data_IF_582619103983
#
_entry.id   IF_582619103983
#
_cell.length_a   1.000
_cell.length_b   1.000
_cell.length_c   1.000
_cell.angle_alpha   90.00
_cell.angle_beta   90.00
_cell.angle_gamma   90.00
#
_symmetry.space_group_name_H-M   'P 1'
#
loop_
_entity.id
_entity.type
_entity.pdbx_description
1 polymer ?
#
# COMPACT_ATOMS: atom_id res chain seq x y z
N UNK A 1 -9.08 -16.66 29.54
CA UNK A 1 -10.05 -16.08 29.05
C UNK A 1 -10.22 -14.70 28.21
N UNK A 2 -9.18 -14.41 27.80
CA UNK A 2 -9.40 -13.19 26.67
C UNK A 2 -9.64 -13.63 25.27
N UNK A 3 -9.51 -14.86 24.67
CA UNK A 3 -9.81 -15.13 23.20
C UNK A 3 -11.76 -14.93 23.48
N UNK A 4 -12.33 -15.24 24.14
CA UNK A 4 -13.78 -15.46 24.77
C UNK A 4 -14.57 -14.33 24.57
N UNK A 5 -13.56 -13.24 25.22
CA UNK A 5 -14.34 -11.69 24.65
C UNK A 5 -13.85 -10.72 23.28
N UNK A 6 -12.46 -11.29 22.60
CA UNK A 6 -12.04 -10.81 21.67
C UNK A 6 -13.42 -11.51 20.72
N UNK A 7 -13.85 -12.63 20.39
CA UNK A 7 -14.79 -13.66 19.96
C UNK A 7 -16.44 -13.04 20.27
N UNK A 8 -16.42 -12.83 21.46
CA UNK A 8 -17.58 -11.96 21.55
C UNK A 8 -17.84 -10.90 21.40
N UNK A 9 -16.53 -9.79 21.25
CA UNK A 9 -17.15 -8.50 20.34
C UNK A 9 -16.98 -8.75 18.72
N UNK A 10 -16.17 -9.44 18.46
CA UNK A 10 -16.47 -9.12 16.85
C UNK A 10 -18.02 -10.22 16.59
N UNK A 11 -18.47 -11.24 17.05
CA UNK A 11 -19.79 -11.76 17.34
C UNK A 11 -20.51 -10.27 17.42
N UNK A 12 -20.67 -9.82 18.47
CA UNK A 12 -21.87 -8.33 18.58
C UNK A 12 -21.19 -7.69 17.29
N UNK A 13 -20.27 -7.18 16.69
CA UNK A 13 -19.99 -6.17 16.13
C UNK A 13 -20.75 -6.34 14.91
N UNK A 14 -19.94 -8.28 14.10
CA UNK A 14 -20.81 -8.46 13.40
C UNK A 14 -22.31 -8.67 13.04
N UNK A 15 -23.19 -9.11 14.15
CA UNK A 15 -24.21 -8.61 14.11
C UNK A 15 -25.31 -7.76 14.28
N UNK A 16 -24.55 -6.38 14.83
CA UNK A 16 -24.71 -5.18 14.67
C UNK A 16 -24.72 -4.69 13.48
N UNK A 17 -23.57 -4.68 12.79
CA UNK A 17 -23.04 -4.38 11.26
C UNK A 17 -24.11 -5.21 9.99
N UNK A 18 -24.39 -6.54 10.60
CA UNK A 18 -25.31 -6.81 9.85
C UNK A 18 -27.02 -6.67 9.23
N UNK A 19 -27.25 -6.29 10.93
CA UNK A 19 -28.59 -5.67 10.81
C UNK A 19 -28.81 -4.39 10.35
N UNK A 20 -27.15 -3.24 10.14
CA UNK A 20 -26.88 -2.08 9.48
C UNK A 20 -27.09 -2.36 8.10
N UNK A 21 -26.25 -3.23 7.86
CA UNK A 21 -26.56 -4.15 5.82
C UNK A 21 -27.69 -3.97 5.50
N UNK A 22 -28.36 -5.50 6.24
CA UNK A 22 -29.49 -6.12 5.95
C UNK A 22 -30.83 -4.72 5.50
N UNK A 23 -31.17 -3.61 6.31
CA UNK A 23 -31.69 -2.28 6.45
C UNK A 23 -31.98 -2.36 4.77
N UNK A 24 -31.10 -2.18 3.92
CA UNK A 24 -31.55 -1.97 2.80
C UNK A 24 -32.09 -2.93 1.39
N UNK A 25 -33.23 -2.81 0.69
CA UNK A 25 -33.42 -3.67 0.19
C UNK A 25 -32.16 -4.41 -1.30
N UNK A 26 -31.39 -3.32 -1.54
CA UNK A 26 -30.60 -3.66 -2.37
C UNK A 26 -29.18 -4.87 -1.98
N UNK A 27 -29.10 -4.83 -0.28
CA UNK A 27 -28.19 -5.68 0.04
C UNK A 27 -28.85 -6.53 0.29
N UNK A 28 -29.97 -7.00 0.25
CA UNK A 28 -30.54 -8.18 0.63
C UNK A 28 -30.38 -8.96 -0.79
N UNK A 29 -30.83 -8.52 -2.01
CA UNK A 29 -30.65 -9.21 -3.48
C UNK A 29 -29.11 -9.48 -3.48
N UNK A 30 -28.23 -8.54 -3.13
CA UNK A 30 -27.02 -8.87 -3.37
C UNK A 30 -26.16 -9.57 -2.56
N UNK A 31 -26.47 -9.90 -1.14
CA UNK A 31 -26.34 -10.73 -0.61
C UNK A 31 -26.76 -12.14 -0.33
N UNK A 32 -27.92 -12.65 -0.57
CA UNK A 32 -29.13 -13.44 -1.29
C UNK A 32 -28.04 -14.25 -2.54
N UNK A 33 -27.62 -13.42 -3.33
CA UNK A 33 -26.94 -13.57 -4.34
C UNK A 33 -25.54 -14.23 -4.18
N UNK A 34 -24.49 -13.16 -3.78
CA UNK A 34 -23.28 -13.81 -3.68
C UNK A 34 -23.10 -14.51 -2.62
N UNK A 35 -24.17 -15.03 -1.58
CA UNK A 35 -23.76 -16.09 -0.34
C UNK A 35 -24.27 -17.35 -1.43
N UNK A 36 -24.99 -17.53 -2.11
CA UNK A 36 -25.32 -18.92 -2.98
C UNK A 36 -24.09 -18.67 -3.88
N UNK A 37 -23.33 -17.62 -4.35
CA UNK A 37 -22.11 -17.73 -5.25
C UNK A 37 -20.50 -18.61 -4.38
N UNK A 38 -21.10 -17.58 -3.21
CA UNK A 38 -19.36 -17.74 -2.48
C UNK A 38 -19.69 -19.45 -2.07
N UNK A 39 -21.05 -20.13 -1.81
CA UNK A 39 -21.14 -21.17 -0.97
C UNK A 39 -20.37 -22.48 -2.14
N UNK A 40 -21.16 -21.91 -3.39
CA UNK A 40 -20.55 -22.83 -4.47
C UNK A 40 -19.21 -22.73 -4.52
N UNK A 41 -18.57 -21.58 -4.43
CA UNK A 41 -17.29 -21.43 -4.37
C UNK A 41 -16.58 -22.19 -3.27
N UNK A 42 -16.62 -22.29 -2.10
CA UNK A 42 -16.09 -23.00 -0.65
C UNK A 42 -16.14 -24.33 -1.55
N UNK A 43 -17.30 -24.70 -1.31
CA UNK A 43 -17.48 -26.00 -2.11
C UNK A 43 -16.72 -26.93 -3.31
N UNK A 44 -16.49 -26.15 -4.22
CA UNK A 44 -15.02 -26.12 -5.46
C UNK A 44 -13.92 -26.55 -4.38
N UNK A 45 -13.90 -25.10 -3.31
CA UNK A 45 -12.10 -25.39 -2.98
C UNK A 45 -12.24 -26.43 -1.93
N UNK A 46 -12.99 -26.84 -1.39
CA UNK A 46 -12.89 -28.67 -0.84
C UNK A 46 -12.77 -29.46 -1.41
N UNK A 47 -13.44 -29.30 -2.61
CA UNK A 47 -13.05 -30.52 -3.83
C UNK A 47 -11.87 -30.88 -4.32
N UNK A 48 -10.81 -29.40 -4.37
CA UNK A 48 -10.06 -28.87 -5.40
C UNK A 48 -9.02 -28.25 -4.37
N UNK A 49 -8.08 -29.26 -3.52
CA UNK A 49 -7.17 -28.51 -2.49
C UNK A 49 -6.02 -28.14 -2.95
N UNK A 50 -5.95 -28.85 -4.33
CA UNK A 50 -4.25 -28.45 -5.31
C UNK A 50 -4.36 -27.42 -5.63
N UNK A 51 -5.68 -27.51 -6.09
CA UNK A 51 -5.71 -25.91 -6.71
C UNK A 51 -5.71 -24.69 -5.83
N UNK A 52 -6.21 -24.79 -3.88
CA UNK A 52 -5.97 -23.95 -3.03
C UNK A 52 -4.91 -23.70 -3.16
N UNK A 53 -3.66 -24.76 -2.50
CA UNK A 53 -2.65 -24.80 -2.35
C UNK A 53 -1.63 -23.73 -3.56
N UNK A 54 -2.07 -24.19 -4.82
CA UNK A 54 -1.37 -23.79 -5.95
C UNK A 54 -1.79 -22.00 -6.04
N UNK A 55 -2.49 -21.84 -6.05
CA UNK A 55 -3.35 -20.42 -5.60
C UNK A 55 -2.54 -19.55 -4.43
N UNK A 56 -2.27 -20.08 -3.57
CA UNK A 56 -1.48 -19.70 -1.91
C UNK A 56 -0.16 -19.23 -2.76
N UNK A 57 0.19 -20.72 -3.40
CA UNK A 57 1.80 -20.12 -4.08
C UNK A 57 1.75 -19.46 -4.67
N UNK A 58 1.22 -19.28 -5.84
CA UNK A 58 1.13 -18.12 -7.18
C UNK A 58 1.21 -17.05 -6.37
N UNK A 59 0.18 -16.56 -5.45
CA UNK A 59 0.07 -15.52 -4.58
C UNK A 59 1.37 -15.24 -3.68
N UNK A 60 1.97 -15.72 -3.17
CA UNK A 60 3.10 -15.88 -2.55
C UNK A 60 4.72 -15.50 -3.08
N UNK A 61 4.72 -16.08 -4.54
CA UNK A 61 5.72 -15.55 -5.08
C UNK A 61 5.33 -14.62 -5.53
N UNK A 62 4.45 -13.82 -6.14
CA UNK A 62 3.90 -12.64 -6.79
C UNK A 62 3.83 -11.48 -5.45
N UNK A 63 3.76 -12.18 -4.60
CA UNK A 63 3.55 -10.62 -3.35
C UNK A 63 5.79 -10.68 -2.94
N UNK A 64 6.48 -11.80 -3.04
CA UNK A 64 7.50 -12.01 -3.00
C UNK A 64 8.33 -10.67 -3.70
N UNK A 65 7.91 -11.33 -4.98
CA UNK A 65 8.50 -10.47 -6.57
C UNK A 65 8.31 -8.92 -6.43
N UNK A 66 6.89 -8.31 -6.01
CA UNK A 66 6.86 -7.35 -5.82
C UNK A 66 7.31 -6.87 -4.36
N UNK A 67 7.33 -7.36 -3.47
CA UNK A 67 8.14 -6.72 -2.31
C UNK A 67 9.82 -6.23 -2.79
N UNK A 68 9.96 -7.43 -3.61
CA UNK A 68 11.27 -7.37 -3.93
C UNK A 68 11.95 -6.29 -5.21
N UNK A 69 10.47 -6.30 -5.65
CA UNK A 69 10.64 -4.79 -6.92
C UNK A 69 10.92 -3.11 -5.85
N UNK A 70 9.62 -3.31 -5.13
CA UNK A 70 9.27 -2.17 -4.12
C UNK A 70 10.80 -1.72 -3.81
N UNK A 71 11.36 -2.72 -3.15
CA UNK A 71 12.90 -2.31 -2.14
C UNK A 71 13.64 -2.40 -2.88
N UNK A 72 13.83 -2.60 -4.38
CA UNK A 72 15.08 -1.98 -5.29
C UNK A 72 14.49 -0.83 -5.32
N UNK A 73 13.82 -0.49 -6.16
CA UNK A 73 12.81 0.59 -6.94
C UNK A 73 13.26 2.20 -5.68
N UNK A 74 12.88 1.67 -4.21
CA UNK A 74 13.57 2.44 -3.00
C UNK A 74 14.65 2.86 -3.06
N UNK A 75 15.40 1.79 -2.36
CA UNK A 75 17.14 1.81 -2.92
C UNK A 75 17.51 2.58 -4.28
N UNK A 76 16.87 2.35 -5.33
CA UNK A 76 17.24 3.29 -6.29
C UNK A 76 17.03 4.96 -6.19
N UNK A 77 15.62 5.47 -5.67
CA UNK A 77 15.30 6.26 -5.44
C UNK A 77 15.55 6.55 -4.37
N UNK A 78 16.51 6.68 -3.81
CA UNK A 78 17.21 7.12 -2.12
C UNK A 78 18.72 7.53 -3.05
N UNK A 79 19.65 6.43 -3.86
CA UNK A 79 20.78 6.86 -4.40
C UNK A 79 20.79 8.23 -5.74
N UNK A 80 19.51 8.26 -6.11
CA UNK A 80 18.89 9.27 -6.80
C UNK A 80 18.76 10.53 -6.04
N UNK A 81 18.10 10.54 -4.79
CA UNK A 81 17.97 11.61 -4.12
C UNK A 81 18.96 11.72 -3.28
N UNK A 82 20.31 11.22 -3.09
CA UNK A 82 21.04 11.64 -2.46
C UNK A 82 22.33 12.46 -3.63
N UNK A 83 22.17 12.05 -4.70
CA UNK A 83 22.87 12.83 -6.05
C UNK A 83 22.21 13.64 -6.57
N UNK A 84 20.62 13.98 -5.86
CA UNK A 84 19.57 14.94 -6.23
C UNK A 84 20.20 15.86 -5.50
N UNK A 85 20.52 16.08 -4.21
CA UNK A 85 21.14 16.78 -2.76
C UNK A 85 22.62 16.90 -2.98
N UNK A 86 23.09 16.20 -3.45
CA UNK A 86 25.01 16.63 -4.08
C UNK A 86 24.88 17.60 -4.86
N UNK A 87 24.45 17.29 -5.97
CA UNK A 87 23.68 18.22 -7.20
C UNK A 87 23.50 19.69 -6.80
N UNK A 88 22.43 19.86 -5.66
CA UNK A 88 22.00 20.94 -5.16
C UNK A 88 22.65 21.67 -4.64
N UNK A 89 23.46 20.68 -3.36
CA UNK A 89 24.43 21.21 -2.51
C UNK A 89 25.49 22.05 -3.64
N UNK A 90 25.97 21.40 -4.58
CA UNK A 90 27.22 21.82 -5.36
C UNK A 90 26.71 23.62 -6.50
N UNK A 91 25.72 22.78 -6.68
CA UNK A 91 24.57 24.53 -7.20
C UNK A 91 24.96 25.67 -6.23
N UNK A 92 24.42 25.28 -5.19
CA UNK A 92 24.17 26.62 -4.21
C UNK A 92 25.32 26.94 -3.75
N UNK A 93 26.59 26.38 -3.91
CA UNK A 93 27.82 26.60 -3.78
C UNK A 93 28.14 27.31 -5.08
N UNK A 94 27.64 26.98 -5.87
CA UNK A 94 28.89 27.75 -7.60
C UNK A 94 27.86 29.29 -6.67
N UNK A 95 26.43 28.90 -7.36
CA UNK A 95 25.85 29.91 -7.38
C UNK A 95 25.85 31.26 -5.69
N UNK A 96 26.65 30.86 -5.14
CA UNK A 96 26.51 31.77 -3.64
C UNK A 96 28.37 32.28 -3.85
N UNK A 97 29.18 31.40 -4.56
CA UNK A 97 30.39 32.28 -4.95
C UNK A 97 30.15 32.88 -6.49
N UNK A 98 29.67 32.71 -7.09
CA UNK A 98 29.42 33.42 -8.32
C UNK A 98 28.42 35.00 -7.88
N UNK A 99 27.48 34.60 -6.84
CA UNK A 99 26.59 35.86 -6.18
C UNK A 99 27.57 36.15 -5.40
N UNK A 100 28.83 36.34 -4.46
CA UNK A 100 29.83 37.45 -3.81
C UNK A 100 30.50 37.56 -4.65
N UNK A 101 30.77 37.06 -6.20
CA UNK A 101 31.86 37.63 -7.04
C UNK A 101 31.11 39.08 -7.79
N UNK A 102 29.49 38.79 -7.96
CA UNK A 102 28.48 39.98 -8.91
C UNK A 102 28.66 41.23 -7.51
N UNK A 103 28.54 41.17 -6.44
CA UNK A 103 28.39 41.74 -5.34
C UNK A 103 30.24 43.12 -5.11
N UNK A 104 30.77 42.27 -5.30
CA UNK A 104 32.47 42.69 -4.75
C UNK A 104 33.20 43.32 -5.96
N UNK A 105 32.73 43.60 -7.03
CA UNK A 105 32.84 44.69 -8.06
C UNK A 105 32.42 45.75 -8.09
N UNK A 106 33.28 46.98 -8.21
CA UNK A 106 32.75 48.25 -7.35
C UNK A 106 32.07 48.80 -7.95
N UNK A 107 30.77 49.84 -7.26
CA UNK A 107 30.53 50.81 -7.95
C UNK A 107 31.29 52.16 -7.19
N UNK A 108 32.46 52.42 -7.66
CA UNK A 108 33.03 53.13 -7.97
C UNK A 108 32.50 53.69 -9.90
N UNK A 109 32.12 54.46 -10.59
CA UNK A 109 32.07 55.90 -10.83
C UNK A 109 30.82 56.80 -10.95
N UNK A 110 30.82 57.64 -11.03
CA UNK A 110 30.28 58.92 -11.43
C UNK A 110 28.78 59.23 -10.35
#
# INVERSE_FOLDING_TARGET
>A
MGQSKLWKGVLLGAVVGAIVALMDKDTRKYVGEKSRSTGARCQSYMKHPSEAIHNLRVNYESFSTQLNKGVVDLLELLDKAESMLNKVGEINQEVKEQLKAVDDDPKQSS
#
